data_IF_042042267229
#
_entry.id   IF_042042267229
#
_cell.length_a   1.000
_cell.length_b   1.000
_cell.length_c   1.000
_cell.angle_alpha   90.00
_cell.angle_beta   90.00
_cell.angle_gamma   90.00
#
_symmetry.space_group_name_H-M   'P 1'
#
loop_
_entity.id
_entity.type
_entity.pdbx_description
1 polymer ?
#
# COMPACT_ATOMS: atom_id res chain seq x y z
N UNK A 1 9.75 24.68 9.23
CA UNK A 1 9.44 23.84 10.93
C UNK A 1 9.67 22.83 11.43
N UNK A 2 9.59 22.50 12.37
CA UNK A 2 10.61 21.26 13.10
C UNK A 2 9.45 20.47 13.20
N UNK A 3 9.36 18.89 12.53
CA UNK A 3 8.39 18.38 12.41
C UNK A 3 8.82 17.16 12.98
N UNK A 4 7.94 16.46 13.71
CA UNK A 4 8.02 14.69 14.23
C UNK A 4 7.09 14.02 13.34
N UNK A 5 7.32 12.61 12.08
CA UNK A 5 6.71 11.95 11.99
C UNK A 5 6.97 10.71 12.43
N UNK A 6 5.48 10.13 13.16
CA UNK A 6 5.31 8.83 13.66
C UNK A 6 4.91 7.68 12.76
N UNK A 7 5.80 6.65 12.77
CA UNK A 7 5.56 5.98 11.81
C UNK A 7 4.00 5.07 11.83
N UNK A 8 3.96 3.88 10.88
CA UNK A 8 2.71 3.17 11.56
C UNK A 8 2.88 1.63 12.20
N UNK A 9 4.41 2.10 12.95
CA UNK A 9 5.43 1.05 13.80
C UNK A 9 5.50 -0.57 13.21
N UNK A 10 4.93 -0.65 12.25
CA UNK A 10 4.69 -1.89 11.48
C UNK A 10 6.39 -2.08 10.77
N UNK A 11 6.59 -1.45 9.48
CA UNK A 11 7.82 -2.02 9.32
C UNK A 11 8.58 -0.28 8.82
N UNK A 12 10.10 -0.46 8.85
CA UNK A 12 10.86 0.43 9.26
C UNK A 12 10.98 1.47 7.97
N UNK A 13 11.48 2.57 8.96
CA UNK A 13 11.44 3.97 7.68
C UNK A 13 12.98 4.14 7.69
N UNK A 14 14.10 4.17 6.69
CA UNK A 14 13.51 4.09 5.37
C UNK A 14 13.47 2.59 4.86
N UNK A 15 12.79 2.80 3.94
CA UNK A 15 11.72 1.46 3.29
C UNK A 15 12.40 0.36 2.82
N UNK A 16 13.32 -0.20 3.72
CA UNK A 16 14.34 -1.67 3.32
C UNK A 16 13.63 -2.78 3.71
N UNK A 17 12.27 -2.53 3.82
CA UNK A 17 11.87 -3.83 3.58
C UNK A 17 10.33 -3.72 2.37
N UNK A 18 10.39 -2.62 2.17
CA UNK A 18 8.96 -2.35 0.80
C UNK A 18 8.51 -1.74 2.23
N UNK A 19 7.17 -1.67 1.71
CA UNK A 19 5.73 -1.49 2.27
C UNK A 19 5.31 0.04 1.45
N UNK A 20 4.17 0.78 1.40
CA UNK A 20 3.58 1.27 0.44
C UNK A 20 3.64 2.50 1.22
N UNK A 21 3.40 2.63 2.50
CA UNK A 21 3.77 3.77 3.14
C UNK A 21 4.35 3.87 3.94
N UNK A 22 5.60 3.40 4.00
CA UNK A 22 7.22 3.28 3.92
C UNK A 22 7.87 4.12 3.07
N UNK A 23 7.52 3.70 1.75
CA UNK A 23 8.00 4.19 0.49
C UNK A 23 7.49 5.77 0.15
N UNK A 24 6.13 6.30 0.74
CA UNK A 24 5.81 7.57 0.48
C UNK A 24 6.41 8.51 1.47
N UNK A 25 6.62 8.01 2.94
CA UNK A 25 7.66 9.05 3.82
C UNK A 25 8.84 9.11 3.15
N UNK A 26 9.49 7.77 2.32
CA UNK A 26 11.16 8.28 1.98
C UNK A 26 11.03 9.26 0.99
N UNK A 27 9.66 9.28 -0.14
CA UNK A 27 8.86 10.22 -1.11
C UNK A 27 9.37 11.76 -0.67
N UNK A 28 8.71 11.70 0.03
CA UNK A 28 8.35 12.93 0.72
C UNK A 28 9.72 13.33 1.57
N UNK A 29 10.72 12.61 2.45
CA UNK A 29 11.87 12.88 3.06
C UNK A 29 12.71 13.02 1.87
N UNK A 30 12.84 12.34 0.68
CA UNK A 30 13.89 12.83 -0.62
C UNK A 30 13.95 14.55 -0.88
N UNK A 31 12.35 14.55 -1.00
CA UNK A 31 11.83 15.56 -1.51
C UNK A 31 12.05 16.92 -0.52
N UNK A 32 12.03 16.74 0.97
CA UNK A 32 12.88 17.97 1.72
C UNK A 32 14.41 17.76 1.61
N UNK A 33 14.95 16.90 1.87
CA UNK A 33 16.33 16.99 1.57
C UNK A 33 16.76 17.96 0.61
N UNK A 34 15.80 17.51 -0.83
CA UNK A 34 16.11 18.51 -2.62
C UNK A 34 16.00 19.42 -2.21
N UNK A 35 14.66 19.97 -1.67
CA UNK A 35 13.93 21.38 -1.50
C UNK A 35 14.50 22.36 0.01
N UNK A 36 15.10 21.65 0.90
CA UNK A 36 15.62 21.99 2.06
C UNK A 36 14.02 22.57 3.17
N UNK A 37 12.96 21.80 2.48
CA UNK A 37 11.68 22.66 3.44
C UNK A 37 12.11 22.98 4.87
N UNK A 38 12.27 21.45 5.58
CA UNK A 38 12.26 21.65 7.04
C UNK A 38 12.72 20.44 7.56
N UNK A 39 13.33 20.78 9.48
CA UNK A 39 13.78 19.95 10.12
C UNK A 39 12.75 18.28 10.17
N UNK A 40 12.91 17.89 9.99
CA UNK A 40 12.03 16.70 10.36
C UNK A 40 12.72 15.33 11.11
N UNK A 41 11.77 15.11 12.10
CA UNK A 41 12.31 13.90 13.22
C UNK A 41 11.22 12.64 12.68
N UNK A 42 11.98 11.76 12.03
CA UNK A 42 11.25 10.29 12.22
C UNK A 42 11.12 9.60 13.09
N UNK A 43 10.02 9.18 13.85
CA UNK A 43 10.06 8.21 14.76
C UNK A 43 9.75 6.79 13.94
N UNK A 44 10.58 5.50 14.34
CA UNK A 44 10.52 4.56 13.04
C UNK A 44 10.91 3.08 14.27
N UNK A 45 10.50 1.78 14.04
CA UNK A 45 10.98 0.53 14.27
C UNK A 45 11.94 0.71 14.01
N UNK A 46 13.06 0.35 14.44
CA UNK A 46 14.70 -0.47 14.02
C UNK A 46 14.77 -1.67 13.17
N UNK A 47 15.36 -1.89 11.87
CA UNK A 47 15.78 -2.68 11.58
C UNK A 47 17.35 -2.68 11.12
N UNK A 48 18.08 -3.68 11.33
CA UNK A 48 19.76 -4.30 11.17
C UNK A 48 19.64 -3.34 9.15
N UNK A 49 19.06 -3.52 8.88
CA UNK A 49 18.66 -2.99 7.18
C UNK A 49 18.94 -1.87 6.95
N UNK A 50 18.61 -0.93 7.84
CA UNK A 50 19.05 0.33 7.99
C UNK A 50 19.89 0.96 8.64
N UNK A 51 20.85 -0.62 8.83
CA UNK A 51 22.28 0.64 9.13
C UNK A 51 22.99 1.11 7.91
N UNK A 52 23.57 2.33 8.11
CA UNK A 52 24.40 2.41 6.58
C UNK A 52 23.44 2.80 5.50
N UNK A 53 22.01 3.18 5.45
CA UNK A 53 21.40 3.34 4.70
C UNK A 53 21.58 5.16 4.62
N UNK A 54 21.86 5.17 3.05
CA UNK A 54 21.80 6.64 2.76
C UNK A 54 21.04 7.73 3.23
N UNK A 55 19.94 7.82 3.37
CA UNK A 55 19.06 8.32 3.47
C UNK A 55 19.38 9.27 5.56
N UNK A 56 19.96 8.14 5.84
CA UNK A 56 20.83 8.52 7.38
C UNK A 56 21.52 9.79 7.38
N UNK A 57 22.29 9.97 5.88
CA UNK A 57 23.37 11.05 5.95
C UNK A 57 22.43 12.29 6.02
N UNK A 58 20.83 12.25 5.65
CA UNK A 58 20.32 13.83 5.84
C UNK A 58 20.90 14.71 6.42
N UNK A 59 21.08 15.52 6.49
CA UNK A 59 21.10 17.36 7.31
C UNK A 59 19.71 17.72 7.70
N UNK A 60 18.81 17.65 7.13
CA UNK A 60 17.17 17.69 7.34
C UNK A 60 16.16 16.99 7.84
N UNK A 61 16.38 15.74 7.90
CA UNK A 61 15.90 14.63 8.46
C UNK A 61 16.59 13.55 9.26
N UNK A 62 15.99 13.77 10.17
CA UNK A 62 17.08 12.82 11.38
C UNK A 62 15.78 12.00 11.85
N UNK A 63 16.52 10.70 12.00
CA UNK A 63 15.46 8.77 12.46
C UNK A 63 16.05 8.81 13.59
N UNK A 64 14.75 8.00 14.44
CA UNK A 64 14.96 8.07 15.94
C UNK A 64 14.35 6.56 15.76
N UNK A 65 14.76 5.52 16.44
CA UNK A 65 14.58 4.20 16.40
C UNK A 65 14.12 3.58 17.57
N UNK A 66 13.23 3.08 17.33
CA UNK A 66 12.64 2.09 18.56
C UNK A 66 12.81 0.64 18.33
N UNK A 67 13.68 -0.50 19.20
CA UNK A 67 13.73 -1.96 18.63
C UNK A 67 12.82 -2.64 19.39
N UNK A 68 11.85 -2.91 18.68
CA UNK A 68 10.52 -3.37 18.86
C UNK A 68 10.66 -5.18 19.33
N UNK A 69 11.69 -5.32 18.49
CA UNK A 69 12.15 -7.02 18.56
C UNK A 69 12.93 -7.22 19.98
N UNK A 70 13.84 -6.65 20.61
CA UNK A 70 14.45 -6.35 21.94
C UNK A 70 13.46 -7.30 23.14
N UNK A 71 13.99 -7.71 23.54
CA UNK A 71 13.31 -8.58 24.41
C UNK A 71 12.92 -7.41 25.83
N UNK A 72 13.71 -6.56 26.53
CA UNK A 72 13.28 -4.94 27.10
C UNK A 72 12.23 -4.66 26.20
N UNK A 73 11.74 -4.47 25.12
CA UNK A 73 11.05 -3.79 24.63
C UNK A 73 9.53 -4.80 24.84
N UNK A 74 9.79 -6.39 24.66
CA UNK A 74 8.70 -7.29 25.12
C UNK A 74 8.01 -7.10 26.06
N UNK A 75 9.41 -7.34 27.33
CA UNK A 75 8.52 -7.17 28.81
C UNK A 75 7.95 -6.01 28.78
N UNK A 76 8.87 -4.76 28.34
CA UNK A 76 8.18 -3.68 28.67
C UNK A 76 6.69 -3.46 28.17
N UNK A 77 6.51 -3.87 26.90
CA UNK A 77 5.10 -3.84 26.57
C UNK A 77 4.25 -4.81 27.02
N UNK A 78 4.09 -6.29 27.70
CA UNK A 78 3.22 -6.88 28.06
C UNK A 78 3.05 -6.01 29.34
N UNK A 79 4.08 -5.72 30.72
CA UNK A 79 3.90 -4.73 31.60
C UNK A 79 2.70 -3.45 31.16
N UNK A 80 2.98 -2.72 30.27
CA UNK A 80 2.20 -1.84 30.20
C UNK A 80 0.54 -2.50 29.87
N UNK A 81 0.83 -3.30 29.06
CA UNK A 81 -0.79 -3.79 28.81
C UNK A 81 -1.08 -4.63 30.23
N UNK A 82 -0.57 -4.62 31.46
CA UNK A 82 -1.39 -5.20 32.42
C UNK A 82 -1.39 -4.07 33.44
N UNK A 83 -0.67 -3.39 33.31
CA UNK A 83 -0.77 -1.89 33.87
C UNK A 83 -1.50 -0.45 33.77
N UNK A 84 -1.55 -0.30 32.30
CA UNK A 84 -1.69 0.65 31.64
C UNK A 84 -3.18 1.09 31.05
N UNK A 85 -4.00 0.19 31.20
CA UNK A 85 -5.95 -0.07 31.11
C UNK A 85 -5.76 -0.39 29.44
N UNK A 86 -7.09 0.14 29.40
CA UNK A 86 -7.69 -0.12 27.83
C UNK A 86 -7.13 0.87 26.62
N UNK A 87 -6.34 0.35 25.75
CA UNK A 87 -5.68 1.13 24.46
C UNK A 87 -6.28 0.68 23.51
N UNK A 88 -6.52 1.93 22.58
CA UNK A 88 -7.12 1.77 20.84
C UNK A 88 -6.30 0.84 20.49
N UNK A 89 -5.41 0.24 19.96
CA UNK A 89 -4.44 -0.15 19.30
C UNK A 89 -4.09 -2.01 20.39
N UNK A 90 -3.32 -3.00 20.00
CA UNK A 90 -3.37 -3.91 19.92
C UNK A 90 -1.61 -3.23 21.27
N UNK A 91 -1.52 -3.92 22.55
CA UNK A 91 -0.40 -2.99 23.08
C UNK A 91 0.92 -2.96 22.55
N UNK A 92 1.49 -3.67 21.85
CA UNK A 92 2.32 -3.64 21.58
C UNK A 92 2.99 -2.51 20.46
N UNK A 93 1.92 -1.88 19.64
CA UNK A 93 1.70 -0.86 19.12
C UNK A 93 1.56 0.58 20.00
N UNK A 94 1.05 0.69 21.25
CA UNK A 94 0.53 1.30 21.98
C UNK A 94 1.81 1.55 23.03
N UNK A 95 2.66 0.39 23.46
CA UNK A 95 3.93 0.39 23.80
C UNK A 95 4.92 1.12 22.77
N UNK A 96 4.69 0.51 21.72
CA UNK A 96 5.44 1.86 20.61
C UNK A 96 5.49 3.21 20.69
N UNK A 97 4.17 3.20 20.51
CA UNK A 97 3.81 4.86 20.62
C UNK A 97 4.47 5.64 22.37
N UNK A 98 4.19 4.84 23.45
CA UNK A 98 5.06 5.36 24.57
C UNK A 98 6.50 5.32 24.46
N UNK A 99 7.15 4.88 23.60
CA UNK A 99 8.70 5.15 23.65
C UNK A 99 8.64 6.11 22.53
N UNK A 100 8.17 6.14 21.68
CA UNK A 100 8.12 7.47 21.03
C UNK A 100 8.33 8.77 21.79
N UNK A 101 6.79 8.66 22.40
CA UNK A 101 6.34 9.42 22.97
C UNK A 101 7.84 10.29 24.48
N UNK A 102 8.61 9.03 24.63
CA UNK A 102 9.21 9.35 25.72
C UNK A 102 10.52 10.35 24.92
N UNK A 103 10.61 9.95 23.61
CA UNK A 103 11.76 10.61 22.92
C UNK A 103 10.90 12.08 22.54
N UNK A 104 10.06 11.97 21.97
CA UNK A 104 9.01 13.55 21.32
C UNK A 104 9.39 14.09 22.42
N UNK A 105 8.70 14.44 24.08
CA UNK A 105 8.99 15.16 24.95
C UNK A 105 9.70 16.33 25.19
N UNK A 106 10.88 15.64 24.65
CA UNK A 106 12.11 15.94 24.88
C UNK A 106 12.40 17.45 24.17
N UNK A 107 11.60 17.53 23.00
CA UNK A 107 11.90 18.32 21.93
C UNK A 107 10.44 19.62 21.35
N UNK A 108 11.08 20.18 21.08
CA UNK A 108 9.90 21.37 20.53
C UNK A 108 9.68 20.74 19.65
N UNK A 109 8.47 20.80 18.61
CA UNK A 109 8.37 20.34 17.16
C UNK A 109 7.03 21.34 17.30
N UNK A 110 6.60 22.27 15.99
CA UNK A 110 5.69 22.78 15.34
C UNK A 110 4.48 21.78 15.31
N UNK A 111 4.99 20.87 14.58
CA UNK A 111 3.93 19.44 13.83
C UNK A 111 4.05 18.62 14.08
N UNK A 112 2.45 17.50 14.31
CA UNK A 112 3.24 16.22 14.47
C UNK A 112 2.01 15.59 13.87
N UNK A 113 3.46 14.73 12.78
CA UNK A 113 2.09 13.85 11.78
C UNK A 113 2.25 12.18 11.80
N UNK A 114 1.13 12.01 11.96
CA UNK A 114 0.72 10.37 12.27
C UNK A 114 0.25 9.62 10.87
N UNK A 115 1.34 8.24 10.90
CA UNK A 115 1.18 8.19 9.93
C UNK A 115 0.49 7.03 10.05
N UNK A 116 -0.59 6.77 9.16
CA UNK A 116 -2.14 5.41 9.37
C UNK A 116 -2.45 5.39 10.56
N UNK A 117 -2.20 6.02 11.57
CA UNK A 117 -2.41 5.77 13.14
C UNK A 117 -2.89 6.89 13.50
N UNK A 118 -4.12 6.97 12.97
CA UNK A 118 -5.08 8.14 14.12
C UNK A 118 -5.69 8.04 15.24
N UNK A 119 -5.86 6.83 16.15
CA UNK A 119 -5.92 6.52 17.45
C UNK A 119 -4.60 7.24 18.06
N UNK A 120 -3.53 7.61 17.87
CA UNK A 120 -2.43 7.86 18.27
C UNK A 120 -2.55 9.85 18.99
N UNK A 121 -3.54 10.20 18.13
CA UNK A 121 -4.15 11.33 18.14
C UNK A 121 -4.84 12.06 19.49
N UNK A 122 -5.26 10.97 20.23
CA UNK A 122 -6.51 10.86 21.23
C UNK A 122 -5.11 11.20 22.52
N UNK A 123 -4.12 9.90 22.63
CA UNK A 123 -2.88 10.23 23.60
C UNK A 123 -2.18 11.83 23.48
N UNK A 124 -1.81 11.93 22.49
CA UNK A 124 -1.43 13.41 22.01
C UNK A 124 -1.85 14.50 22.29
N UNK A 125 -3.04 14.62 22.24
CA UNK A 125 -4.08 15.46 22.67
C UNK A 125 -4.30 16.00 24.14
N UNK A 126 -4.01 14.69 25.08
CA UNK A 126 -4.06 14.82 26.26
C UNK A 126 -2.64 15.04 27.16
N UNK A 127 -0.97 14.92 25.77
CA UNK A 127 -0.02 15.47 26.38
C UNK A 127 0.93 16.61 26.03
N UNK A 128 0.17 17.20 25.06
CA UNK A 128 0.79 18.54 23.86
C UNK A 128 0.05 19.15 23.51
N UNK A 129 -0.07 20.48 23.53
CA UNK A 129 -0.69 21.30 22.18
C UNK A 129 -0.37 21.92 20.47
N UNK A 130 1.02 20.79 20.62
CA UNK A 130 1.49 20.91 19.42
C UNK A 130 0.51 20.36 18.46
N UNK A 131 -0.07 20.92 17.60
CA UNK A 131 -0.66 20.37 16.32
C UNK A 131 -0.73 18.85 15.38
N UNK A 132 -1.74 18.54 15.51
CA UNK A 132 -1.89 17.33 14.89
C UNK A 132 -2.38 16.73 13.61
N UNK A 133 -1.62 15.94 12.73
CA UNK A 133 -2.01 15.94 11.03
C UNK A 133 -2.22 14.21 11.21
N UNK A 134 -3.17 13.39 10.53
CA UNK A 134 -3.46 11.91 10.13
C UNK A 134 -3.22 11.82 8.97
N UNK A 135 -2.29 11.13 8.71
CA UNK A 135 -2.59 11.05 6.98
C UNK A 135 -2.76 9.38 6.86
N UNK A 136 -3.99 8.99 6.49
CA UNK A 136 -4.61 8.20 6.20
C UNK A 136 -4.76 7.03 4.68
N UNK A 137 -4.34 5.87 4.83
CA UNK A 137 -3.71 5.10 3.67
C UNK A 137 -4.83 4.56 3.93
N UNK A 138 -5.74 3.91 4.87
CA UNK A 138 -6.31 2.18 4.56
C UNK A 138 -8.06 3.46 5.68
N UNK A 139 -8.80 2.23 5.18
CA UNK A 139 -10.13 2.63 5.84
C UNK A 139 -10.56 2.33 7.33
N UNK A 140 -9.70 3.30 8.10
CA UNK A 140 -9.57 3.37 9.45
C UNK A 140 -10.72 3.86 10.47
N UNK A 141 -11.38 5.08 9.94
CA UNK A 141 -12.16 6.17 10.33
C UNK A 141 -13.71 6.33 9.47
N UNK A 142 -14.39 5.31 9.83
CA UNK A 142 -15.49 5.19 8.92
C UNK A 142 -17.03 5.12 9.42
N UNK A 143 -16.65 4.39 10.80
CA UNK A 143 -17.86 4.31 11.45
C UNK A 143 -18.50 5.61 12.38
N UNK A 144 -19.62 5.76 13.08
CA UNK A 144 -19.52 7.32 13.56
C UNK A 144 -19.71 7.38 15.29
N UNK A 145 -18.81 5.82 15.65
CA UNK A 145 -18.52 5.50 17.03
C UNK A 145 -17.66 6.86 17.96
N UNK A 146 -18.29 6.68 19.04
CA UNK A 146 -17.74 8.46 20.14
C UNK A 146 -16.28 8.41 20.12
N UNK A 147 -15.40 7.28 19.84
CA UNK A 147 -14.00 7.32 19.63
C UNK A 147 -13.44 8.24 18.69
N UNK A 148 -14.13 7.56 17.25
CA UNK A 148 -14.05 7.95 15.99
C UNK A 148 -14.37 9.77 16.07
N UNK A 149 -15.30 10.17 16.90
CA UNK A 149 -15.37 11.63 16.35
C UNK A 149 -14.88 12.21 17.40
N UNK A 150 -14.09 11.30 18.65
CA UNK A 150 -13.24 12.22 19.35
C UNK A 150 -12.02 12.42 18.49
N UNK A 151 -11.29 11.47 18.25
CA UNK A 151 -10.23 11.26 17.35
C UNK A 151 -10.19 12.75 15.90
N UNK A 152 -11.03 12.63 15.52
CA UNK A 152 -11.53 13.66 14.48
C UNK A 152 -11.12 15.14 15.23
N UNK A 153 -12.23 15.36 16.24
CA UNK A 153 -12.00 16.75 16.94
C UNK A 153 -10.82 16.76 17.23
N UNK A 154 -9.72 16.13 18.06
CA UNK A 154 -8.46 16.31 18.14
C UNK A 154 -7.33 16.42 17.59
N UNK A 155 -7.84 15.95 15.92
CA UNK A 155 -7.06 16.19 14.86
C UNK A 155 -7.34 17.72 14.07
N UNK A 156 -5.64 18.02 13.81
CA UNK A 156 -6.15 19.64 13.11
C UNK A 156 -6.35 19.71 11.58
N UNK A 157 -5.96 18.24 10.99
CA UNK A 157 -6.11 17.81 9.92
C UNK A 157 -5.96 16.28 9.24
N UNK A 158 -6.49 16.14 8.05
CA UNK A 158 -6.31 15.02 7.58
C UNK A 158 -5.71 14.84 6.42
N UNK A 159 -5.08 13.90 6.17
CA UNK A 159 -4.46 14.05 5.00
C UNK A 159 -5.01 12.58 3.95
N UNK A 160 -6.06 12.16 3.37
CA UNK A 160 -6.13 11.09 2.60
C UNK A 160 -5.96 11.02 1.45
N UNK A 161 -5.92 9.48 0.82
CA UNK A 161 -4.95 8.96 -0.05
C UNK A 161 -5.82 8.83 -1.17
N UNK A 162 -7.27 9.16 -0.96
CA UNK A 162 -7.57 9.39 -1.88
C UNK A 162 -8.89 10.00 -1.54
N UNK A 163 -10.00 10.33 -2.74
CA UNK A 163 -11.67 10.93 -2.30
C UNK A 163 -12.73 10.16 -1.46
N UNK A 164 -12.38 8.56 -1.69
CA UNK A 164 -12.60 7.31 -1.36
C UNK A 164 -12.54 7.45 0.65
N UNK A 165 -11.75 7.67 0.70
CA UNK A 165 -10.78 7.59 1.76
C UNK A 165 -11.23 8.84 2.68
N UNK A 166 -11.27 10.47 1.70
CA UNK A 166 -12.01 11.32 2.29
C UNK A 166 -13.34 11.30 3.11
N UNK A 167 -14.53 10.47 2.07
CA UNK A 167 -16.07 10.18 2.01
C UNK A 167 -16.39 9.36 3.44
N UNK A 168 -15.08 8.43 3.46
CA UNK A 168 -15.34 7.40 4.64
C UNK A 168 -15.33 7.99 6.08
N UNK A 169 -14.04 9.34 6.25
CA UNK A 169 -14.19 10.09 7.29
C UNK A 169 -15.22 11.03 7.34
N UNK A 170 -15.72 11.20 6.35
CA UNK A 170 -16.84 12.31 6.36
C UNK A 170 -17.94 11.76 7.27
N UNK A 171 -18.42 10.52 6.89
CA UNK A 171 -19.22 9.38 7.45
C UNK A 171 -19.43 9.45 9.07
N UNK A 172 -18.39 9.86 9.61
CA UNK A 172 -18.34 10.01 10.74
C UNK A 172 -19.38 11.20 11.62
N UNK A 173 -19.18 12.03 10.59
CA UNK A 173 -20.27 12.93 11.10
C UNK A 173 -19.76 14.00 12.03
N UNK A 174 -18.31 14.98 11.54
CA UNK A 174 -17.75 15.92 12.66
C UNK A 174 -16.89 16.15 11.42
N UNK A 175 -17.37 17.75 11.67
CA UNK A 175 -16.45 18.53 10.83
C UNK A 175 -15.14 18.80 10.99
N UNK A 176 -13.88 18.42 9.64
CA UNK A 176 -12.50 18.32 10.01
C UNK A 176 -12.26 18.97 8.54
N UNK A 177 -11.14 19.53 8.60
CA UNK A 177 -10.12 19.83 7.27
C UNK A 177 -9.36 18.56 6.50
N UNK A 178 -10.09 17.87 6.23
CA UNK A 178 -9.50 16.78 4.98
C UNK A 178 -9.20 17.71 3.54
N UNK A 179 -7.84 16.92 3.23
CA UNK A 179 -7.21 17.09 2.24
C UNK A 179 -7.02 15.87 1.21
N UNK A 180 -6.96 15.57 0.14
CA UNK A 180 -6.82 14.55 -0.85
C UNK A 180 -5.31 14.79 -1.13
N UNK A 181 -4.56 13.72 -0.81
CA UNK A 181 -3.22 13.76 -1.39
C UNK A 181 -3.12 12.34 -1.70
N UNK A 182 -3.13 11.91 -3.14
CA UNK A 182 -2.67 10.69 -3.81
C UNK A 182 -1.30 9.87 -4.04
N UNK A 183 -1.67 8.92 -3.68
CA UNK A 183 -0.05 8.05 -2.80
C UNK A 183 0.63 8.40 -4.88
N UNK A 184 2.14 8.76 -4.47
CA UNK A 184 3.22 8.40 -5.80
C UNK A 184 3.63 7.44 -5.64
N UNK A 185 3.74 7.12 -7.00
CA UNK A 185 4.80 5.97 -7.80
C UNK A 185 5.82 6.68 -8.10
N UNK A 186 6.96 5.49 -8.18
CA UNK A 186 8.29 5.95 -8.35
C UNK A 186 8.74 5.46 -10.22
N UNK A 187 8.21 6.55 -11.05
CA UNK A 187 8.23 6.06 -12.32
C UNK A 187 9.55 5.69 -12.67
N UNK A 188 10.60 5.93 -12.09
CA UNK A 188 12.26 5.08 -12.74
C UNK A 188 12.14 3.76 -12.07
N UNK A 189 11.30 3.57 -11.59
CA UNK A 189 10.88 1.71 -11.15
C UNK A 189 10.56 1.18 -11.77
N UNK A 190 9.10 1.78 -12.14
CA UNK A 190 7.83 1.14 -12.54
C UNK A 190 8.06 1.61 -14.29
N UNK A 191 8.11 1.54 -15.11
CA UNK A 191 8.61 1.56 -16.86
C UNK A 191 9.68 0.11 -17.24
N UNK A 192 9.02 -0.13 -18.91
CA UNK A 192 9.67 -0.72 -19.58
C UNK A 192 10.83 -0.61 -19.53
N UNK A 193 11.97 -1.46 -19.41
CA UNK A 193 13.32 -1.40 -19.52
C UNK A 193 13.99 -2.50 -20.67
N UNK A 194 15.21 -1.78 -21.69
CA UNK A 194 15.72 -2.48 -22.29
C UNK A 194 16.34 -3.76 -21.89
N UNK A 195 16.85 -3.65 -20.83
CA UNK A 195 17.47 -4.77 -20.11
C UNK A 195 16.50 -5.97 -18.57
N UNK A 196 15.14 -6.24 -19.15
CA UNK A 196 14.34 -7.07 -18.96
C UNK A 196 15.52 -8.24 -18.37
N UNK A 197 15.16 -8.93 -17.34
CA UNK A 197 16.04 -10.31 -16.34
C UNK A 197 15.17 -10.99 -16.43
N UNK A 198 13.98 -11.33 -16.62
CA UNK A 198 12.79 -12.24 -16.87
C UNK A 198 12.26 -12.33 -18.68
N UNK A 199 12.35 -13.50 -18.67
CA UNK A 199 11.65 -13.77 -20.07
C UNK A 199 10.61 -14.95 -20.32
N UNK A 200 9.46 -14.71 -21.13
CA UNK A 200 8.37 -15.61 -20.96
C UNK A 200 8.83 -17.07 -20.99
N UNK A 201 9.96 -17.28 -21.47
CA UNK A 201 10.16 -18.68 -21.67
C UNK A 201 10.78 -19.49 -20.95
N UNK A 202 11.43 -18.72 -19.69
CA UNK A 202 11.78 -18.58 -18.44
C UNK A 202 10.74 -18.90 -17.38
N UNK A 203 9.23 -18.38 -17.63
CA UNK A 203 8.18 -19.25 -16.76
C UNK A 203 7.53 -20.31 -17.75
N UNK A 204 8.04 -20.37 -19.22
CA UNK A 204 6.83 -21.79 -19.49
C UNK A 204 5.95 -21.27 -20.73
N UNK A 205 5.93 -19.77 -20.71
CA UNK A 205 4.89 -18.80 -21.70
C UNK A 205 5.39 -18.95 -23.04
N UNK A 206 4.37 -18.73 -23.72
CA UNK A 206 4.57 -18.78 -25.48
C UNK A 206 4.48 -17.49 -25.93
N UNK A 207 4.98 -17.16 -26.86
CA UNK A 207 5.33 -15.75 -27.53
C UNK A 207 3.42 -15.42 -27.36
N UNK A 208 2.97 -16.59 -28.00
CA UNK A 208 1.63 -16.44 -28.71
C UNK A 208 0.80 -16.45 -27.32
N UNK A 209 0.68 -16.47 -26.31
CA UNK A 209 -0.08 -16.64 -24.80
C UNK A 209 -0.07 -15.45 -24.64
N UNK A 210 -1.68 -15.19 -24.12
CA UNK A 210 -1.98 -13.76 -23.73
C UNK A 210 -2.25 -14.04 -21.81
N UNK A 211 -1.20 -13.48 -21.77
CA UNK A 211 -0.77 -13.42 -20.43
C UNK A 211 -1.51 -12.49 -19.14
N UNK A 212 -2.71 -12.89 -18.56
CA UNK A 212 -3.32 -11.79 -17.49
C UNK A 212 -2.39 -12.22 -16.32
N UNK A 213 -2.03 -11.05 -15.67
CA UNK A 213 -1.10 -10.86 -14.44
C UNK A 213 -1.78 -10.19 -13.12
N UNK A 214 -1.49 -10.86 -11.86
CA UNK A 214 -1.95 -10.21 -10.59
C UNK A 214 -0.71 -10.51 -9.71
N UNK A 215 -0.57 -9.48 -9.26
CA UNK A 215 0.88 -9.46 -7.61
C UNK A 215 -0.13 -8.56 -6.71
N UNK A 216 0.90 -9.32 -5.37
CA UNK A 216 0.05 -8.49 -4.18
C UNK A 216 0.30 -9.76 -3.15
N UNK A 217 -0.61 -9.57 -2.18
CA UNK A 217 -0.33 -10.50 -1.28
C UNK A 217 -1.62 -11.51 -1.35
N UNK A 218 -1.34 -13.18 -1.49
CA UNK A 218 -2.16 -14.07 -1.50
C UNK A 218 -3.20 -14.40 -0.83
N UNK A 219 -4.14 -13.43 -0.16
CA UNK A 219 -5.30 -13.36 0.93
C UNK A 219 -6.08 -13.03 -0.11
N UNK A 220 -7.83 -13.62 0.92
CA UNK A 220 -9.27 -13.89 0.49
C UNK A 220 -9.47 -12.32 -0.18
N UNK A 221 -9.49 -11.55 0.43
CA UNK A 221 -9.84 -9.67 0.28
C UNK A 221 -9.34 -9.43 -1.16
N UNK A 222 -8.18 -9.82 -1.79
CA UNK A 222 -7.29 -9.80 -3.38
C UNK A 222 -8.60 -10.38 -4.04
N UNK A 223 -9.35 -11.34 -4.17
CA UNK A 223 -9.89 -11.69 -5.30
C UNK A 223 -9.10 -12.40 -5.75
N UNK A 224 -7.82 -13.43 -5.11
CA UNK A 224 -6.89 -14.29 -6.38
C UNK A 224 -7.80 -15.96 -6.25
N UNK A 225 -8.55 -16.02 -5.41
CA UNK A 225 -9.73 -17.02 -5.88
C UNK A 225 -10.97 -17.05 -6.78
N UNK A 226 -11.05 -15.66 -6.55
CA UNK A 226 -12.18 -15.46 -8.08
C UNK A 226 -11.80 -15.63 -9.37
N UNK A 227 -10.44 -14.89 -9.38
CA UNK A 227 -9.52 -14.40 -10.82
C UNK A 227 -8.79 -16.41 -11.21
N UNK A 228 -8.42 -17.17 -10.33
CA UNK A 228 -8.75 -18.26 -10.58
C UNK A 228 -9.89 -19.18 -11.12
N UNK A 229 -10.89 -18.79 -10.74
CA UNK A 229 -11.88 -19.24 -11.28
C UNK A 229 -12.04 -19.07 -12.19
N UNK A 230 -12.09 -17.59 -12.55
CA UNK A 230 -12.42 -16.92 -14.05
C UNK A 230 -11.64 -17.54 -14.80
N UNK A 231 -10.15 -17.99 -14.63
CA UNK A 231 -9.60 -18.71 -15.87
C UNK A 231 -9.84 -19.71 -16.49
N UNK A 232 -10.48 -20.47 -15.00
CA UNK A 232 -10.72 -22.09 -15.31
C UNK A 232 -12.24 -22.34 -15.90
N UNK A 233 -13.18 -20.90 -16.21
CA UNK A 233 -14.17 -20.69 -16.91
C UNK A 233 -13.42 -20.88 -18.48
N UNK A 234 -12.31 -20.39 -18.30
CA UNK A 234 -11.39 -20.28 -19.87
C UNK A 234 -10.71 -21.23 -19.75
N UNK A 235 -11.18 -22.18 -19.83
CA UNK A 235 -10.43 -23.78 -20.19
C UNK A 235 -10.27 -23.97 -21.91
N UNK A 236 -10.73 -23.45 -22.59
CA UNK A 236 -10.95 -23.86 -23.85
C UNK A 236 -10.32 -22.73 -24.68
N UNK A 237 -9.74 -22.16 -24.44
CA UNK A 237 -8.42 -20.97 -24.61
C UNK A 237 -7.30 -21.25 -24.31
N UNK A 238 -6.59 -22.20 -24.60
CA UNK A 238 -5.45 -22.96 -24.41
C UNK A 238 -4.10 -21.69 -24.33
N UNK A 239 -3.88 -20.84 -25.33
CA UNK A 239 -3.29 -19.71 -25.04
C UNK A 239 -3.51 -18.36 -23.94
N UNK A 240 -4.35 -18.74 -23.14
CA UNK A 240 -4.74 -17.66 -21.98
C UNK A 240 -3.89 -18.25 -20.68
N UNK A 241 -3.23 -16.93 -20.29
CA UNK A 241 -2.38 -18.04 -18.99
C UNK A 241 -2.54 -16.55 -17.90
N UNK A 242 -2.27 -17.11 -17.13
CA UNK A 242 -2.15 -16.36 -15.22
C UNK A 242 -1.13 -16.94 -15.20
N UNK A 243 0.12 -15.36 -14.44
CA UNK A 243 0.69 -15.23 -13.62
C UNK A 243 0.56 -14.68 -12.29
N UNK A 244 0.71 -15.19 -11.80
CA UNK A 244 0.61 -14.77 -9.89
C UNK A 244 1.27 -14.46 -9.58
N UNK A 245 1.96 -13.41 -8.73
CA UNK A 245 2.74 -12.69 -8.26
C UNK A 245 2.73 -12.29 -7.27
N UNK A 246 3.43 -13.23 -5.73
CA UNK A 246 3.71 -12.78 -4.71
C UNK A 246 3.28 -14.52 -3.46
N UNK A 247 2.98 -13.66 -2.74
CA UNK A 247 2.82 -14.95 -1.11
C UNK A 247 2.11 -14.08 -0.26
N UNK A 248 1.80 -15.08 0.68
CA UNK A 248 0.79 -14.24 2.11
C UNK A 248 1.73 -13.17 2.83
N UNK A 249 2.86 -13.23 2.82
CA UNK A 249 3.92 -12.82 3.70
C UNK A 249 4.42 -11.56 2.95
N UNK A 250 5.24 -10.64 3.81
CA UNK A 250 5.66 -9.51 2.86
C UNK A 250 7.45 -9.95 2.90
N UNK A 251 7.76 -11.44 3.29
CA UNK A 251 9.02 -12.18 3.36
C UNK A 251 8.95 -13.53 2.66
N UNK A 252 10.13 -14.10 2.47
CA UNK A 252 10.25 -15.26 1.76
C UNK A 252 10.07 -15.89 2.78
N UNK A 253 9.05 -16.11 4.03
CA UNK A 253 8.87 -17.30 5.36
C UNK A 253 7.98 -18.02 5.36
N UNK A 254 7.33 -18.64 3.76
CA UNK A 254 6.20 -19.46 3.94
C UNK A 254 6.73 -21.02 3.90
N UNK A 255 7.27 -21.20 5.46
CA UNK A 255 7.69 -22.40 5.28
C UNK A 255 6.34 -22.99 6.28
N UNK A 256 5.44 -22.32 6.51
CA UNK A 256 3.99 -22.86 7.17
C UNK A 256 3.10 -22.79 6.02
N UNK A 257 2.33 -23.97 5.99
CA UNK A 257 1.25 -24.61 5.63
C UNK A 257 -0.35 -23.90 5.79
N UNK A 258 -0.70 -23.05 4.16
CA UNK A 258 -1.67 -22.03 5.00
C UNK A 258 -2.71 -22.60 4.04
N UNK A 259 -3.78 -22.91 4.46
CA UNK A 259 -5.43 -23.53 4.32
C UNK A 259 -5.73 -22.70 3.00
N UNK A 260 -5.49 -21.32 3.31
CA UNK A 260 -6.27 -20.58 1.78
C UNK A 260 -5.11 -20.85 0.47
N UNK A 261 -3.61 -20.91 0.58
CA UNK A 261 -2.83 -21.23 -0.58
C UNK A 261 -3.13 -22.49 -0.61
N UNK A 262 -3.28 -23.62 -0.19
CA UNK A 262 -3.54 -24.75 -0.64
C UNK A 262 -4.67 -25.28 -1.23
N UNK A 263 -5.94 -24.29 -0.64
CA UNK A 263 -7.16 -23.80 -1.67
C UNK A 263 -6.50 -23.49 -3.02
N UNK A 264 -6.28 -22.70 -3.72
CA UNK A 264 -5.71 -21.91 -4.04
C UNK A 264 -4.83 -23.22 -5.53
N UNK A 265 -3.56 -23.86 -5.06
CA UNK A 265 -3.45 -24.40 -5.70
C UNK A 265 -4.44 -25.91 -5.91
N UNK A 266 -5.51 -26.42 -5.09
CA UNK A 266 -6.36 -27.24 -5.61
C UNK A 266 -7.17 -26.97 -6.91
N UNK A 267 -7.41 -25.54 -6.66
CA UNK A 267 -8.22 -24.73 -7.82
C UNK A 267 -7.15 -24.64 -8.88
N UNK A 268 -5.98 -24.21 -8.68
CA UNK A 268 -5.68 -24.52 -9.84
C UNK A 268 -4.77 -25.66 -10.38
N UNK A 269 -4.94 -26.77 -9.88
CA UNK A 269 -4.51 -28.04 -10.79
C UNK A 269 -5.71 -28.46 -11.68
N UNK A 270 -6.91 -27.40 -11.45
CA UNK A 270 -7.88 -28.27 -12.38
C UNK A 270 -7.53 -28.17 -13.98
N UNK A 271 -6.75 -27.04 -14.16
CA UNK A 271 -6.02 -26.13 -15.44
C UNK A 271 -4.40 -26.65 -15.97
N UNK A 272 -3.78 -27.74 -15.44
CA UNK A 272 -2.10 -27.80 -15.34
C UNK A 272 -2.27 -26.93 -16.52
N UNK A 273 -0.92 -26.09 -15.80
CA UNK A 273 -0.26 -25.35 -16.99
C UNK A 273 -0.96 -23.83 -17.69
N UNK A 274 -1.87 -23.59 -17.00
CA UNK A 274 -2.31 -22.19 -16.97
C UNK A 274 -2.25 -20.95 -16.09
N UNK A 275 -1.67 -21.58 -15.18
CA UNK A 275 -1.74 -21.03 -13.94
C UNK A 275 0.08 -20.91 -13.26
N UNK A 276 0.26 -20.10 -13.18
CA UNK A 276 1.95 -19.69 -12.54
C UNK A 276 2.18 -19.04 -12.04
N UNK A 277 2.83 -19.23 -10.67
CA UNK A 277 3.27 -18.91 -8.88
C UNK A 277 4.39 -18.57 -9.04
N UNK A 278 4.99 -17.37 -9.06
CA UNK A 278 6.14 -17.28 -8.84
C UNK A 278 6.50 -17.15 -7.31
N UNK A 279 5.79 -16.86 -6.07
CA UNK A 279 6.07 -16.99 -4.86
C UNK A 279 6.40 -15.62 -4.35
N UNK A 280 7.39 -15.36 -3.54
CA UNK A 280 7.35 -13.82 -3.16
C UNK A 280 8.29 -13.26 -3.99
N UNK A 281 8.12 -12.07 -4.26
CA UNK A 281 9.27 -11.64 -5.74
C UNK A 281 9.47 -10.17 -4.52
N UNK A 282 10.90 -9.60 -4.56
CA UNK A 282 10.84 -8.38 -4.07
C UNK A 282 10.27 -7.12 -4.84
N UNK A 283 10.38 -5.98 -4.15
CA UNK A 283 9.48 -5.01 -4.55
C UNK A 283 10.31 -4.58 -6.38
N UNK A 284 11.42 -4.35 -6.17
CA UNK A 284 12.01 -4.17 -6.60
C UNK A 284 12.38 -4.91 -8.58
N UNK A 285 12.01 -5.76 -8.12
CA UNK A 285 11.60 -6.80 -9.42
C UNK A 285 10.45 -6.68 -9.91
N UNK A 286 9.16 -6.48 -9.20
CA UNK A 286 7.86 -6.43 -9.31
C UNK A 286 7.73 -5.88 -11.11
N UNK A 287 8.10 -4.99 -11.59
CA UNK A 287 7.99 -4.35 -13.26
C UNK A 287 8.83 -5.67 -13.94
N UNK A 288 9.45 -6.30 -13.85
CA UNK A 288 9.84 -7.31 -14.57
C UNK A 288 9.23 -7.92 -15.09
N UNK A 289 8.38 -8.83 -13.57
CA UNK A 289 7.25 -9.25 -14.42
C UNK A 289 6.24 -8.93 -14.77
N UNK A 290 5.73 -7.77 -14.39
CA UNK A 290 4.30 -6.79 -15.28
C UNK A 290 4.84 -6.67 -16.25
N UNK A 291 6.27 -6.26 -16.81
CA UNK A 291 6.38 -6.56 -18.38
C UNK A 291 5.93 -7.92 -19.23
N UNK A 292 5.78 -9.03 -18.42
CA UNK A 292 6.00 -9.93 -19.54
C UNK A 292 4.06 -10.13 -19.77
N UNK A 293 3.62 -9.37 -19.00
CA UNK A 293 1.78 -9.44 -19.24
C UNK A 293 1.06 -8.96 -20.09
N UNK A 294 0.11 -9.02 -20.90
CA UNK A 294 -0.98 -8.49 -21.52
C UNK A 294 -1.95 -7.35 -20.93
N UNK A 295 -2.44 -7.67 -20.00
CA UNK A 295 -3.48 -7.59 -18.94
C UNK A 295 -2.84 -7.71 -17.29
N UNK A 296 -3.24 -6.57 -16.71
CA UNK A 296 -3.35 -6.80 -14.94
C UNK A 296 -4.42 -6.99 -15.00
N UNK A 297 -4.85 -7.49 -13.78
CA UNK A 297 -6.30 -8.13 -13.03
C UNK A 297 -6.13 -7.61 -11.56
N UNK A 298 -6.58 -7.28 -11.26
CA UNK A 298 -6.93 -6.76 -9.84
C UNK A 298 -8.08 -6.31 -9.07
N UNK A 299 -8.56 -7.71 -8.63
CA UNK A 299 -10.17 -8.22 -8.49
C UNK A 299 -10.40 -8.22 -7.04
N UNK A 300 -9.87 -6.71 -6.49
CA UNK A 300 -10.03 -6.87 -4.66
C UNK A 300 -11.65 -6.96 -4.51
N UNK A 301 -11.76 -7.62 -3.18
CA UNK A 301 -12.98 -8.05 -2.96
C UNK A 301 -13.42 -7.29 -1.15
N UNK A 302 -12.39 -6.40 -1.22
CA UNK A 302 -12.56 -4.92 -0.02
C UNK A 302 -12.02 -3.94 -0.08
N UNK A 303 -13.03 -2.75 0.07
CA UNK A 303 -12.65 -1.09 -0.13
C UNK A 303 -11.24 -1.30 -0.06
N UNK A 304 -10.66 -0.87 -1.39
CA UNK A 304 -9.24 -0.60 -1.43
C UNK A 304 -9.13 0.89 -1.09
N UNK A 305 -8.49 1.62 -0.11
CA UNK A 305 -7.81 2.95 -0.19
C UNK A 305 -7.44 3.77 -1.29
N UNK A 306 -6.64 3.17 -2.33
CA UNK A 306 -6.63 4.15 -3.15
C UNK A 306 -6.45 2.72 -4.31
N UNK A 307 -5.45 1.99 -4.30
CA UNK A 307 -5.35 0.56 -5.48
C UNK A 307 -3.94 1.45 -5.86
N UNK A 308 -2.85 0.98 -5.28
CA UNK A 308 -1.57 1.10 -5.94
C UNK A 308 -1.23 0.00 -6.97
N UNK A 309 -1.66 -0.68 -7.15
CA UNK A 309 -1.59 -1.82 -8.01
C UNK A 309 -1.71 -1.35 -9.90
N UNK A 310 -3.24 -0.64 -9.59
CA UNK A 310 -3.84 0.19 -10.34
C UNK A 310 -2.63 1.14 -11.23
N UNK A 311 -1.74 1.66 -10.46
CA UNK A 311 -1.43 2.91 -10.58
C UNK A 311 0.37 2.19 -11.03
N UNK A 312 0.66 1.43 -10.62
CA UNK A 312 1.76 0.22 -11.10
C UNK A 312 1.45 -0.50 -12.46
N UNK A 313 0.24 -1.31 -12.74
CA UNK A 313 -0.31 -1.30 -14.04
C UNK A 313 -0.05 -0.75 -14.97
N UNK A 314 -0.58 0.71 -15.07
CA UNK A 314 -0.88 2.45 -15.75
C UNK A 314 0.59 2.52 -16.35
N UNK A 315 1.59 2.73 -14.89
CA UNK A 315 2.82 3.23 -15.41
C UNK A 315 3.70 1.82 -16.56
N UNK A 316 3.52 0.58 -15.95
CA UNK A 316 3.78 -0.12 -17.07
C UNK A 316 2.95 -0.51 -18.24
N UNK A 317 1.98 0.52 -18.93
CA UNK A 317 1.67 0.44 -19.87
C UNK A 317 0.30 -0.97 -20.55
N UNK A 318 0.42 -1.07 -19.07
CA UNK A 318 -1.03 -2.82 -19.43
C UNK A 318 -2.41 -2.01 -19.56
N UNK A 319 -3.31 -2.42 -19.50
CA UNK A 319 -4.88 -2.59 -19.65
C UNK A 319 -5.13 -3.13 -18.15
N UNK A 320 -6.23 -2.09 -17.53
CA UNK A 320 -6.59 -2.90 -16.44
C UNK A 320 -8.01 -3.57 -16.61
N UNK A 321 -8.37 -4.93 -15.81
CA UNK A 321 -9.46 -5.06 -15.23
C UNK A 321 -9.54 -5.29 -13.87
N UNK A 322 -10.52 -4.14 -12.84
CA UNK A 322 -10.43 -4.06 -11.71
C UNK A 322 -11.82 -4.15 -11.31
N UNK A 323 -11.76 -4.41 -9.84
CA UNK A 323 -13.00 -3.99 -9.32
C UNK A 323 -13.99 -2.66 -9.24
N UNK A 324 -14.81 -2.36 -9.29
CA UNK A 324 -15.28 -0.92 -9.09
C UNK A 324 -15.45 -0.77 -7.54
N UNK A 325 -14.52 -0.62 -6.71
CA UNK A 325 -14.34 -1.04 -5.35
C UNK A 325 -13.51 0.49 -4.86
N UNK A 326 -13.87 1.26 -3.61
CA UNK A 326 -13.09 2.05 -3.18
C UNK A 326 -12.77 3.23 -3.97
N UNK A 327 -11.35 3.24 -3.63
CA UNK A 327 -10.08 4.10 -4.18
C UNK A 327 -10.19 3.93 -6.01
N UNK A 328 -9.87 2.49 -6.44
CA UNK A 328 -9.70 2.07 -7.52
C UNK A 328 -9.67 2.76 -8.89
N UNK A 329 -11.62 3.53 -9.31
CA UNK A 329 -11.61 4.29 -9.68
C UNK A 329 -11.15 5.50 -9.78
N UNK A 330 -10.95 6.13 -9.09
CA UNK A 330 -9.74 7.20 -9.17
C UNK A 330 -8.43 6.83 -10.07
N UNK A 331 -7.97 6.04 -9.63
CA UNK A 331 -6.59 5.46 -10.14
C UNK A 331 -6.96 5.31 -11.82
N UNK A 332 -7.67 4.82 -12.39
CA UNK A 332 -7.94 4.41 -13.52
C UNK A 332 -8.81 5.45 -14.48
N UNK A 333 -8.91 6.80 -13.77
CA UNK A 333 -9.79 7.48 -14.65
C UNK A 333 -8.34 8.20 -15.60
N UNK A 334 -9.11 8.19 -16.93
CA UNK A 334 -8.41 8.58 -18.29
C UNK A 334 -7.54 7.29 -18.71
N UNK A 335 -7.56 5.85 -17.98
CA UNK A 335 -6.67 4.78 -18.16
C UNK A 335 -7.59 3.96 -18.97
N UNK A 336 -7.41 2.96 -20.15
CA UNK A 336 -7.82 2.11 -20.73
C UNK A 336 -7.90 0.82 -19.86
N UNK A 337 -9.13 0.59 -19.19
CA UNK A 337 -9.40 -0.81 -18.49
C UNK A 337 -10.72 -0.95 -18.72
N UNK A 338 -11.46 -1.61 -18.20
CA UNK A 338 -13.08 -2.54 -17.38
C UNK A 338 -12.83 -2.50 -15.83
N UNK A 339 -13.73 -1.58 -15.58
CA UNK A 339 -14.59 -1.78 -14.28
C UNK A 339 -15.66 -2.94 -14.23
N UNK A 340 -15.84 -3.78 -13.09
CA UNK A 340 -16.47 -4.62 -12.96
C UNK A 340 -17.22 -4.62 -11.76
N UNK A 341 -18.27 -4.69 -11.51
CA UNK A 341 -18.91 -5.14 -10.02
C UNK A 341 -18.83 -6.38 -9.14
N UNK A 342 -18.37 -5.85 -7.96
CA UNK A 342 -18.42 -6.72 -6.89
C UNK A 342 -19.44 -7.51 -6.64
N UNK A 343 -19.85 -9.06 -7.06
CA UNK A 343 -20.62 -9.38 -6.54
C UNK A 343 -20.59 -11.27 -6.59
N UNK A 344 -21.79 -11.82 -6.43
CA UNK A 344 -21.06 -13.30 -6.98
C UNK A 344 -20.70 -13.53 -8.31
N UNK A 345 -21.44 -13.21 -9.33
CA UNK A 345 -20.93 -13.28 -10.92
C UNK A 345 -19.35 -13.10 -11.05
N UNK A 346 -19.13 -12.46 -10.08
CA UNK A 346 -17.39 -11.54 -10.07
C UNK A 346 -16.36 -12.72 -10.85
N UNK A 347 -16.36 -13.82 -10.82
CA UNK A 347 -15.13 -14.60 -11.91
C UNK A 347 -15.84 -14.71 -13.04
N UNK A 348 -17.02 -14.64 -13.61
CA UNK A 348 -17.64 -15.00 -14.81
C UNK A 348 -17.28 -13.35 -15.25
N UNK A 349 -17.45 -12.41 -14.81
CA UNK A 349 -17.15 -11.17 -15.17
C UNK A 349 -15.91 -10.64 -15.54
N UNK A 350 -14.91 -11.47 -14.68
CA UNK A 350 -13.07 -11.30 -14.90
C UNK A 350 -13.66 -12.61 -16.09
N UNK A 351 -13.10 -13.63 -16.28
CA UNK A 351 -13.52 -14.27 -17.62
C UNK A 351 -13.87 -13.28 -18.71
N UNK A 352 -15.10 -12.66 -18.84
CA UNK A 352 -15.47 -12.14 -20.02
C UNK A 352 -14.77 -10.57 -20.18
N UNK A 353 -14.65 -9.87 -19.03
CA UNK A 353 -13.43 -8.83 -19.28
C UNK A 353 -11.92 -9.43 -19.74
N UNK A 354 -11.38 -10.61 -19.71
CA UNK A 354 -9.69 -11.14 -20.13
C UNK A 354 -10.47 -10.76 -21.81
N UNK A 355 -11.24 -11.93 -22.07
CA UNK A 355 -11.54 -12.11 -23.57
C UNK A 355 -12.22 -10.69 -24.39
N UNK A 356 -12.87 -9.81 -23.47
CA UNK A 356 -13.06 -8.32 -24.27
C UNK A 356 -11.64 -7.94 -24.60
N UNK A 357 -11.13 -7.56 -23.62
CA UNK A 357 -9.14 -7.30 -23.97
C UNK A 357 -8.52 -7.76 -24.75
N UNK A 358 -8.27 -8.70 -24.51
CA UNK A 358 -7.76 -10.21 -25.69
C UNK A 358 -8.10 -9.73 -27.51
N UNK A 359 -9.78 -9.68 -27.00
CA UNK A 359 -9.60 -9.80 -28.78
C UNK A 359 -9.62 -8.46 -29.70
N UNK A 360 -9.97 -7.41 -28.11
CA UNK A 360 -9.43 -6.10 -28.59
C UNK A 360 -8.27 -5.23 -28.54
N UNK A 361 -7.30 -6.11 -28.07
CA UNK A 361 -6.05 -5.40 -27.79
C UNK A 361 -5.57 -4.18 -27.88
N UNK A 362 -5.58 -3.63 -28.95
CA UNK A 362 -4.85 -2.82 -29.75
C UNK A 362 -5.93 -1.33 -28.92
N UNK A 363 -7.19 -1.53 -28.71
CA UNK A 363 -7.69 -0.55 -28.11
C UNK A 363 -7.93 0.09 -26.93
N UNK A 364 -7.32 -1.41 -25.67
CA UNK A 364 -7.13 -0.80 -25.22
C UNK A 364 -5.67 -0.96 -24.31
N UNK A 365 -4.38 -0.36 -25.37
CA UNK A 365 -3.05 -0.31 -24.80
C UNK A 365 -3.22 1.36 -24.93
N UNK A 366 -1.58 1.42 -24.36
CA UNK A 366 -1.16 3.11 -24.59
C UNK A 366 -1.70 3.68 -22.62
N UNK A 367 -1.72 2.67 -21.85
CA UNK A 367 -1.88 3.51 -20.26
C UNK A 367 -0.75 4.05 -19.98
N UNK A 368 -0.29 4.80 -19.02
CA UNK A 368 1.11 5.16 -18.79
C UNK A 368 0.48 6.07 -17.32
N UNK A 369 1.72 5.76 -16.51
CA UNK A 369 1.63 7.13 -15.40
C UNK A 369 1.01 8.22 -15.42
N UNK A 370 -0.14 8.43 -14.77
CA UNK A 370 -1.06 9.70 -14.92
C UNK A 370 -0.10 10.67 -13.49
N UNK A 371 0.55 11.68 -13.83
CA UNK A 371 1.35 12.91 -13.54
C UNK A 371 0.71 13.01 -11.92
N UNK A 372 -0.90 12.96 -11.46
CA UNK A 372 -1.15 12.97 -10.24
C UNK A 372 -0.90 12.01 -9.67
N UNK A 373 -0.03 10.55 -9.76
CA UNK A 373 0.45 9.68 -9.16
C UNK A 373 1.93 9.99 -9.25
N UNK A 374 2.84 10.74 -9.72
CA UNK A 374 3.74 10.31 -9.23
C UNK A 374 4.62 10.77 -8.39
N UNK A 375 5.80 10.15 -7.54
CA UNK A 375 6.41 10.84 -6.23
C UNK A 375 6.65 12.02 -6.33
N UNK A 376 6.96 12.68 -7.01
CA UNK A 376 7.71 14.88 -7.28
C UNK A 376 5.96 15.30 -7.00
N UNK A 377 4.90 14.61 -7.43
CA UNK A 377 3.67 15.03 -7.29
C UNK A 377 2.99 14.72 -5.94
N UNK A 378 3.03 13.88 -5.40
CA UNK A 378 3.35 12.96 -3.79
C UNK A 378 3.88 14.32 -3.04
N UNK A 379 5.08 14.12 -3.52
CA UNK A 379 5.95 14.85 -2.23
C UNK A 379 5.87 16.34 -2.08
N UNK A 380 5.30 17.20 -3.12
CA UNK A 380 5.02 17.85 -3.10
C UNK A 380 3.51 18.52 -2.50
N UNK A 381 2.81 17.94 -3.09
CA UNK A 381 1.07 17.98 -2.59
C UNK A 381 1.17 17.80 -0.90
N UNK A 382 2.20 16.76 -0.16
CA UNK A 382 2.53 16.47 1.11
C UNK A 382 2.85 17.75 1.76
N UNK A 383 3.94 18.35 1.18
CA UNK A 383 4.39 19.93 1.59
C UNK A 383 3.02 20.78 1.60
N UNK A 384 2.56 20.91 0.69
CA UNK A 384 1.61 22.23 0.25
C UNK A 384 0.40 22.07 1.07
N UNK A 385 0.08 20.84 1.68
CA UNK A 385 -1.00 20.52 2.39
C UNK A 385 -0.63 20.22 4.48
N UNK A 386 0.62 20.35 4.42
CA UNK A 386 1.31 20.18 6.09
C UNK A 386 1.05 21.58 6.80
N UNK A 387 1.06 22.49 5.97
CA UNK A 387 1.50 23.96 6.21
C UNK A 387 0.04 24.12 6.68
N UNK A 388 0.20 24.49 8.05
CA UNK A 388 -1.39 24.91 9.34
C UNK A 388 -1.70 27.10 8.34
#
# INVERSE_FOLDING_TARGET
MKIAIITSGILPVPAVQGGAVENLIDYALEYNDQHRLHHITVYSIYNEKVRGHYALQSKQNHYEYINTKSLFFRIGAKLHYYFGGKNYYHYQLDFFFERVWHKIKRHHYDLIILENRPGFALQLSERTKTPIISHIHTNLLYEPSPINKKIISVTKRFLAVSNYIKREIEKVGVDADIRVIYNGLNSTKFHLHSNMTIYRKDLGIADSDFVAIFWGRLVPRKGIKELILAINQLKHYPNIKLLVIGSINYEDTDRQTNPFIEELKTLSNVIKGKIIFTGFVPYERIPDYIAIGNVAVIPSCINEALGMTCIEACAMGLPVIATNDGGIPETLSKQKHILIEKNDNISSHLASAILEIKDHYTSYQGNSLNPLFSKETYARRFFDNISL
#
